data_IF_473763566652
#
_entry.id   IF_473763566652
#
_cell.length_a   1.000
_cell.length_b   1.000
_cell.length_c   1.000
_cell.angle_alpha   90.00
_cell.angle_beta   90.00
_cell.angle_gamma   90.00
#
_symmetry.space_group_name_H-M   'P 1'
#
loop_
_entity.id
_entity.type
_entity.pdbx_description
1 polymer ?
#
# COMPACT_ATOMS: atom_id res chain seq x y z
N UNK A 1 16.32 6.71 -12.15
CA UNK A 1 14.44 7.14 -12.64
C UNK A 1 14.01 6.45 -11.27
N UNK A 2 13.67 6.57 -10.44
CA UNK A 2 13.02 5.97 -9.17
C UNK A 2 11.73 5.96 -9.27
N UNK A 3 10.44 4.98 -9.26
CA UNK A 3 9.40 4.92 -9.23
C UNK A 3 8.41 4.28 -8.16
N UNK A 4 7.59 4.99 -7.63
CA UNK A 4 7.06 3.89 -6.32
C UNK A 4 5.63 3.57 -6.74
N UNK A 5 4.96 2.50 -6.23
CA UNK A 5 3.44 2.35 -5.82
C UNK A 5 3.28 2.73 -4.67
N UNK A 6 2.18 3.83 -4.51
CA UNK A 6 1.64 4.08 -3.36
C UNK A 6 -0.01 3.28 -3.56
N UNK A 7 -0.19 2.37 -2.12
CA UNK A 7 -1.01 1.52 -1.71
C UNK A 7 -1.67 2.91 -0.73
N UNK A 8 -2.76 3.76 -1.22
CA UNK A 8 -3.42 4.20 -0.27
C UNK A 8 -4.73 3.87 0.64
N UNK A 9 -5.13 3.02 1.53
CA UNK A 9 -6.17 2.52 2.34
C UNK A 9 -6.75 4.11 2.84
N UNK A 10 -8.19 3.90 2.54
CA UNK A 10 -9.09 5.40 3.26
C UNK A 10 -9.65 4.35 4.32
N UNK A 11 -10.63 4.80 5.21
CA UNK A 11 -10.75 4.21 7.33
C UNK A 11 -11.57 3.29 6.60
N UNK A 12 -11.19 2.48 7.13
CA UNK A 12 -11.41 1.02 7.81
C UNK A 12 -12.87 0.24 8.40
N UNK A 13 -14.14 -0.40 7.73
CA UNK A 13 -15.12 -0.42 8.66
C UNK A 13 -14.79 -0.84 9.61
N UNK A 14 -13.99 -1.62 9.92
CA UNK A 14 -13.68 -2.26 11.41
C UNK A 14 -12.33 -2.05 11.41
N UNK A 15 -11.62 -0.64 11.81
CA UNK A 15 -9.90 -0.35 12.21
C UNK A 15 -9.19 -1.61 12.76
N UNK A 16 -9.28 -2.05 14.05
CA UNK A 16 -8.69 -3.03 15.04
C UNK A 16 -8.89 -4.17 14.52
N UNK A 17 -9.60 -4.76 13.34
CA UNK A 17 -9.73 -5.64 12.51
C UNK A 17 -8.58 -5.59 11.19
N UNK A 18 -8.86 -4.43 10.61
CA UNK A 18 -7.97 -4.34 9.53
C UNK A 18 -6.33 -3.86 10.16
N UNK A 19 -6.20 -3.08 11.70
CA UNK A 19 -4.60 -3.27 11.86
C UNK A 19 -4.26 -4.52 12.36
N UNK A 20 -4.82 -5.54 12.83
CA UNK A 20 -4.37 -7.01 13.00
C UNK A 20 -3.86 -7.50 12.01
N UNK A 21 -4.60 -7.42 11.19
CA UNK A 21 -4.27 -7.77 9.40
C UNK A 21 -3.34 -7.06 9.02
N UNK A 22 -2.43 -5.94 9.37
CA UNK A 22 -1.42 -5.15 8.56
C UNK A 22 -0.35 -5.83 8.62
N UNK A 23 -0.04 -6.83 9.51
CA UNK A 23 0.98 -7.22 9.76
C UNK A 23 0.90 -8.22 8.57
N UNK A 24 0.48 -8.78 8.21
CA UNK A 24 0.21 -9.66 6.94
C UNK A 24 0.46 -8.99 5.77
N UNK A 25 -0.30 -7.90 5.54
CA UNK A 25 -0.25 -6.95 4.06
C UNK A 25 1.15 -6.47 3.85
N UNK A 26 1.88 -6.23 5.15
CA UNK A 26 3.73 -5.43 4.89
C UNK A 26 4.45 -6.87 4.54
N UNK A 27 4.19 -8.25 5.07
CA UNK A 27 5.10 -9.08 4.93
C UNK A 27 4.61 -9.86 3.53
N UNK A 28 3.74 -9.25 2.72
CA UNK A 28 3.60 -9.42 1.16
C UNK A 28 4.28 -8.72 0.27
N UNK A 29 4.20 -7.19 0.88
CA UNK A 29 5.05 -6.04 0.07
C UNK A 29 6.02 -6.04 -0.22
N UNK A 30 6.93 -6.83 0.99
CA UNK A 30 7.63 -7.24 1.15
C UNK A 30 8.82 -8.14 0.48
N UNK A 31 8.01 -9.09 0.03
CA UNK A 31 8.34 -10.10 -0.97
C UNK A 31 7.94 -9.92 -2.89
N UNK A 32 7.49 -8.92 -2.98
CA UNK A 32 7.55 -8.33 -4.54
C UNK A 32 9.00 -7.97 -5.13
N UNK A 33 8.92 -9.08 -6.28
CA UNK A 33 10.51 -8.87 -7.06
C UNK A 33 10.69 -7.59 -7.40
N UNK A 34 12.50 -7.57 -6.97
CA UNK A 34 13.11 -6.26 -7.90
C UNK A 34 12.58 -5.17 -6.33
N UNK A 35 11.93 -5.31 -5.44
CA UNK A 35 11.50 -4.10 -4.45
C UNK A 35 12.93 -3.49 -4.20
N UNK A 36 12.78 -2.26 -4.21
CA UNK A 36 14.26 -1.39 -3.49
C UNK A 36 13.84 -1.16 -2.19
N UNK A 37 12.87 -0.90 -1.65
CA UNK A 37 12.84 -0.18 -0.59
C UNK A 37 11.19 -0.15 -0.17
N UNK A 38 10.70 0.07 0.77
CA UNK A 38 8.97 0.09 1.26
C UNK A 38 8.75 1.19 2.69
N UNK A 39 7.94 1.77 2.72
CA UNK A 39 7.87 2.58 3.91
C UNK A 39 6.25 2.46 3.95
N UNK A 40 6.01 2.40 5.07
CA UNK A 40 4.46 2.06 5.55
C UNK A 40 4.38 3.30 6.60
N UNK A 41 2.86 3.80 6.54
CA UNK A 41 2.91 5.26 7.31
C UNK A 41 1.16 5.45 7.73
N UNK A 42 1.34 5.54 8.68
CA UNK A 42 -0.34 5.61 9.44
C UNK A 42 -0.51 7.02 9.25
N UNK A 43 -1.90 7.39 8.86
CA UNK A 43 -2.02 8.60 8.37
C UNK A 43 -2.35 9.06 9.66
N UNK A 44 -2.35 10.37 10.34
CA UNK A 44 -2.55 11.20 11.46
C UNK A 44 -4.16 11.57 11.31
N UNK A 45 -5.31 11.75 12.66
CA UNK A 45 -6.09 12.29 12.37
C UNK A 45 -6.11 13.50 11.68
N UNK A 46 -7.23 14.49 11.82
CA UNK A 46 -7.03 16.01 11.36
C UNK A 46 -6.88 16.33 13.18
N UNK A 47 -6.41 17.37 12.84
CA UNK A 47 -6.31 18.56 13.81
C UNK A 47 -6.90 18.56 15.26
N UNK A 48 -8.32 18.60 14.45
CA UNK A 48 -9.91 18.58 15.66
C UNK A 48 -10.27 17.38 15.89
N UNK A 49 -9.52 16.95 15.40
CA UNK A 49 -9.97 14.62 16.14
C UNK A 49 -10.67 14.64 15.58
N UNK A 50 -11.00 14.86 14.23
CA UNK A 50 -11.81 14.06 13.33
C UNK A 50 -11.25 13.66 12.33
N UNK A 51 -11.95 12.44 11.89
CA UNK A 51 -11.27 11.08 11.04
C UNK A 51 -10.59 11.69 9.72
N UNK A 52 -9.56 11.79 9.23
CA UNK A 52 -8.67 11.79 7.92
C UNK A 52 -9.50 10.65 6.99
N UNK A 53 -9.62 11.33 5.73
CA UNK A 53 -10.51 10.27 4.43
C UNK A 53 -9.23 9.13 4.36
N UNK A 54 -7.86 9.27 4.77
CA UNK A 54 -7.32 8.24 4.39
C UNK A 54 -6.67 7.52 5.70
N UNK A 55 -6.07 6.33 5.95
CA UNK A 55 -5.89 5.34 6.46
C UNK A 55 -4.61 4.98 6.74
N UNK A 56 -4.09 4.50 5.73
CA UNK A 56 -2.92 4.02 5.98
C UNK A 56 -2.29 4.23 4.36
N UNK A 57 -0.56 4.46 4.09
CA UNK A 57 -0.34 4.48 3.19
C UNK A 57 1.34 3.83 3.05
N UNK A 58 1.36 2.93 2.01
CA UNK A 58 2.15 2.13 1.94
C UNK A 58 2.89 2.82 0.41
N UNK A 59 4.15 2.58 0.57
CA UNK A 59 5.05 3.50 -0.52
C UNK A 59 6.11 2.60 -0.65
N UNK A 60 5.87 1.68 -2.11
CA UNK A 60 7.00 0.71 -2.73
C UNK A 60 7.92 1.12 -3.81
N UNK A 61 9.11 1.11 -3.60
CA UNK A 61 10.36 1.69 -4.49
C UNK A 61 10.76 0.77 -5.43
N UNK A 62 10.77 0.72 -6.14
CA UNK A 62 11.28 0.21 -7.89
C UNK A 62 12.84 1.05 -8.85
N UNK A 63 13.22 0.53 -9.71
CA UNK A 63 14.17 1.27 -10.09
C UNK A 63 13.58 1.82 -11.46
N UNK A 64 12.31 1.38 -11.69
CA UNK A 64 11.73 2.16 -12.78
C UNK A 64 10.62 1.40 -13.40
N UNK A 65 9.30 1.96 -14.22
CA UNK A 65 8.62 1.87 -14.45
C UNK A 65 8.20 0.51 -14.59
N UNK A 66 8.85 -0.52 -15.71
CA UNK A 66 8.94 -1.39 -16.21
C UNK A 66 8.96 -2.84 -15.23
N UNK A 67 10.07 -2.82 -14.36
CA UNK A 67 10.44 -3.14 -12.77
C UNK A 67 8.78 -3.43 -11.90
N UNK A 68 8.51 -2.22 -11.61
CA UNK A 68 7.15 -1.87 -10.89
C UNK A 68 5.54 -2.79 -11.45
N UNK A 69 5.49 -2.42 -12.82
CA UNK A 69 4.69 -3.49 -13.67
C UNK A 69 4.79 -4.84 -13.51
N UNK A 70 5.93 -5.33 -13.62
CA UNK A 70 5.98 -6.83 -13.52
C UNK A 70 6.02 -6.90 -12.14
N UNK A 71 6.50 -6.66 -11.64
CA UNK A 71 6.09 -6.41 -10.02
C UNK A 71 5.19 -6.85 -9.63
N UNK A 72 4.34 -6.13 -9.91
CA UNK A 72 2.30 -6.21 -9.97
C UNK A 72 2.02 -7.85 -10.14
N UNK A 73 2.57 -7.94 -11.81
CA UNK A 73 1.87 -8.93 -12.55
C UNK A 73 2.27 -10.54 -12.27
N UNK A 74 3.63 -10.14 -10.75
CA UNK A 74 3.99 -11.42 -10.68
C UNK A 74 2.75 -12.33 -9.44
N UNK A 75 3.43 -13.51 -9.56
CA UNK A 75 2.48 -14.44 -8.08
C UNK A 75 2.19 -13.66 -6.92
N UNK A 76 3.72 -12.91 -6.19
CA UNK A 76 3.58 -12.46 -5.18
C UNK A 76 2.99 -10.85 -5.37
N UNK A 77 2.89 -10.11 -6.53
CA UNK A 77 1.80 -9.13 -6.69
C UNK A 77 0.72 -9.47 -6.51
N UNK A 78 0.04 -10.41 -7.42
CA UNK A 78 -1.14 -10.41 -7.34
C UNK A 78 -1.65 -11.22 -6.08
N UNK A 79 -1.05 -11.11 -5.31
CA UNK A 79 -1.35 -11.60 -3.82
C UNK A 79 -1.43 -10.64 -3.28
N UNK A 80 -0.50 -9.26 -3.23
CA UNK A 80 -0.33 -8.64 -2.21
C UNK A 80 -2.10 -7.05 -2.82
N UNK A 81 -2.19 -7.28 -4.09
CA UNK A 81 -3.29 -6.36 -4.96
C UNK A 81 -4.49 -7.29 -4.40
N UNK A 82 -4.74 -8.41 -4.14
CA UNK A 82 -5.59 -9.10 -3.71
C UNK A 82 -5.99 -9.06 -2.42
N UNK A 83 -5.08 -9.24 -1.35
CA UNK A 83 -4.81 -8.77 0.35
C UNK A 83 -5.83 -7.38 0.26
N UNK A 84 -4.95 -6.28 -0.65
CA UNK A 84 -5.12 -4.93 -0.23
C UNK A 84 -6.64 -4.59 -0.65
N UNK A 85 -7.06 -5.61 -1.79
CA UNK A 85 -8.14 -4.91 -1.89
C UNK A 85 -9.21 -5.58 -1.10
N UNK A 86 -9.13 -6.84 -0.87
CA UNK A 86 -10.06 -7.60 0.63
C UNK A 86 -10.16 -7.02 1.50
N UNK A 87 -8.97 -6.49 2.49
CA UNK A 87 -8.71 -5.87 3.85
C UNK A 87 -9.15 -3.87 3.77
N UNK A 88 -9.61 -3.75 2.43
CA UNK A 88 -9.48 -2.09 2.40
C UNK A 88 -10.94 -1.65 2.40
N UNK A 89 -11.77 -2.22 3.33
CA UNK A 89 -13.57 -2.16 3.21
C UNK A 89 -13.75 -1.02 3.22
N UNK A 90 -12.85 0.50 3.38
CA UNK A 90 -12.53 1.70 3.15
C UNK A 90 -13.40 2.20 1.45
N UNK A 91 -12.01 1.20 1.00
CA UNK A 91 -11.60 2.09 -0.26
C UNK A 91 -9.76 2.09 -0.11
N UNK A 92 -9.81 2.05 -1.66
CA UNK A 92 -8.26 1.82 -1.77
C UNK A 92 -7.92 2.81 -2.89
N UNK A 93 -7.17 3.18 -2.79
CA UNK A 93 -6.02 3.58 -4.38
C UNK A 93 -4.92 3.45 -4.74
N UNK A 94 -4.56 2.83 -5.43
CA UNK A 94 -2.75 2.62 -6.49
C UNK A 94 -2.73 3.22 -7.35
N UNK A 95 -1.57 3.62 -7.12
CA UNK A 95 -0.43 4.94 -7.93
C UNK A 95 0.79 4.80 -8.14
N UNK A 96 0.67 4.72 -9.25
CA UNK A 96 2.66 4.60 -9.65
C UNK A 96 2.80 5.77 -10.26
N UNK A 97 3.41 6.34 -9.35
CA UNK A 97 4.27 8.06 -9.38
C UNK A 97 5.85 7.73 -9.97
N UNK A 98 6.21 8.73 -10.95
CA UNK A 98 7.79 9.45 -11.14
C UNK A 98 7.85 10.02 -10.09
N UNK A 99 9.26 9.84 -9.49
CA UNK A 99 9.79 10.66 -8.42
C UNK A 99 10.62 11.18 -9.22
N UNK A 100 10.85 12.77 -9.38
CA UNK A 100 11.32 13.71 -10.07
C UNK A 100 12.09 14.54 -9.09
#
# INVERSE_FOLDING_TARGET
>A
MTVKLSVITDNPTDPASFEQHYGEHKMLATKLPNLQRAEFAKVFPKEDGSPTPKWRIADLYFADYDTAVAALGSPEGQALIHDAVTSATGGIDLLLSDIE
#
